data_IF_858452333834
#
_entry.id   IF_858452333834
#
_cell.length_a   1.000
_cell.length_b   1.000
_cell.length_c   1.000
_cell.angle_alpha   90.00
_cell.angle_beta   90.00
_cell.angle_gamma   90.00
#
_symmetry.space_group_name_H-M   'P 1'
#
loop_
_entity.id
_entity.type
_entity.pdbx_description
1 polymer ?
#
# COMPACT_ATOMS: atom_id res chain seq x y z
N UNK A 1 11.44 -0.74 4.20
CA UNK A 1 11.60 -0.91 2.58
C UNK A 1 11.50 0.97 2.46
N UNK A 2 11.85 1.23 1.95
CA UNK A 2 11.05 2.88 1.60
C UNK A 2 9.63 3.37 1.66
N UNK A 3 9.48 4.57 1.91
CA UNK A 3 7.99 5.06 1.75
C UNK A 3 8.06 6.57 1.87
N UNK A 4 7.03 7.16 0.85
CA UNK A 4 6.60 9.10 0.74
C UNK A 4 5.38 8.77 1.58
N UNK A 5 5.49 9.56 2.42
CA UNK A 5 3.94 10.40 2.76
C UNK A 5 3.32 11.68 2.34
N UNK A 6 2.03 11.98 1.95
CA UNK A 6 1.82 12.88 1.53
C UNK A 6 0.13 13.56 1.92
N UNK A 7 -0.35 14.74 2.52
CA UNK A 7 -1.25 15.13 3.19
C UNK A 7 -0.66 15.05 4.77
N UNK A 8 -1.70 15.34 5.48
CA UNK A 8 -1.52 15.56 7.34
C UNK A 8 -2.29 15.23 7.79
N UNK A 9 -4.02 14.57 7.58
CA UNK A 9 -4.66 14.39 8.34
C UNK A 9 -5.90 13.67 7.51
N UNK A 10 -6.95 13.60 8.08
CA UNK A 10 -7.75 12.36 7.35
C UNK A 10 -7.78 11.16 7.45
N UNK A 11 -8.62 10.57 6.19
CA UNK A 11 -8.56 9.15 6.21
C UNK A 11 -7.23 8.49 6.00
N UNK A 12 -6.39 7.42 6.32
CA UNK A 12 -5.01 7.36 5.72
C UNK A 12 -5.56 6.17 4.97
N UNK A 13 -4.53 6.18 3.49
CA UNK A 13 -4.50 5.61 2.47
C UNK A 13 -3.26 4.77 2.66
N UNK A 14 -3.19 3.82 2.43
CA UNK A 14 -1.74 3.09 1.81
C UNK A 14 -1.94 2.49 0.62
N UNK A 15 -0.67 3.19 0.12
CA UNK A 15 -0.93 2.76 -1.77
C UNK A 15 -0.11 2.00 -1.94
N UNK A 16 -0.03 0.69 -2.43
CA UNK A 16 0.58 -0.37 -3.27
C UNK A 16 0.81 0.19 -4.51
N UNK A 17 2.03 0.42 -5.25
CA UNK A 17 2.46 0.42 -6.58
C UNK A 17 2.04 -0.78 -7.84
N UNK A 18 2.22 -0.42 -8.54
CA UNK A 18 1.96 -1.79 -9.87
C UNK A 18 3.05 -2.75 -9.92
N UNK A 19 2.91 -3.43 -10.71
CA UNK A 19 3.73 -4.96 -10.69
C UNK A 19 5.64 -4.25 -11.05
N UNK A 20 6.12 -4.71 -9.87
CA UNK A 20 7.54 -4.12 -9.72
C UNK A 20 7.78 -2.77 -9.31
N UNK A 21 6.78 -1.95 -9.49
CA UNK A 21 6.76 -0.64 -9.29
C UNK A 21 7.46 -0.43 -8.38
N UNK A 22 7.45 0.81 -7.65
CA UNK A 22 8.20 1.35 -6.75
C UNK A 22 7.20 2.90 -5.62
N UNK A 23 7.72 2.69 -4.49
CA UNK A 23 6.92 3.78 -3.93
C UNK A 23 7.10 5.03 -3.96
N UNK A 24 7.58 5.55 -4.83
CA UNK A 24 7.50 6.77 -6.05
C UNK A 24 6.36 6.63 -7.23
N UNK A 25 6.50 5.64 -7.55
CA UNK A 25 4.71 5.49 -8.48
C UNK A 25 3.99 5.96 -8.74
N UNK A 26 3.47 6.35 -7.46
CA UNK A 26 2.05 7.21 -8.14
C UNK A 26 2.27 8.65 -7.59
N UNK A 27 3.27 9.06 -7.29
CA UNK A 27 4.12 10.87 -7.25
C UNK A 27 4.34 11.20 -8.58
N UNK A 28 5.35 9.95 -9.48
CA UNK A 28 5.37 10.34 -10.58
C UNK A 28 4.66 10.64 -11.66
N UNK A 29 3.58 9.49 -11.55
CA UNK A 29 2.34 9.26 -12.10
C UNK A 29 1.22 10.77 -12.03
N UNK A 30 1.73 11.35 -11.13
CA UNK A 30 1.14 12.51 -11.08
C UNK A 30 -0.31 12.40 -10.14
N UNK A 31 -0.42 11.16 -9.09
CA UNK A 31 -1.68 11.29 -8.51
C UNK A 31 -1.99 12.35 -7.19
N UNK A 32 -0.36 12.45 -6.46
CA UNK A 32 -0.49 13.10 -5.54
C UNK A 32 -0.87 14.90 -6.04
N UNK A 33 -0.68 14.72 -7.38
CA UNK A 33 -1.51 16.25 -8.32
C UNK A 33 -3.08 16.37 -8.57
N UNK A 34 -3.45 15.12 -8.60
CA UNK A 34 -5.11 14.83 -8.51
C UNK A 34 -5.18 14.94 -7.36
N UNK A 35 -4.87 14.40 -6.18
CA UNK A 35 -5.27 14.60 -5.02
C UNK A 35 -4.91 15.98 -4.45
N UNK A 36 -4.43 16.74 -4.87
CA UNK A 36 -3.85 18.22 -4.26
C UNK A 36 -4.95 18.79 -3.25
N UNK A 37 -6.14 18.85 -3.99
CA UNK A 37 -7.41 19.55 -2.91
C UNK A 37 -6.99 18.64 -1.53
N UNK A 38 -7.72 17.41 -1.75
CA UNK A 38 -8.16 16.55 -0.57
C UNK A 38 -7.07 16.32 0.57
N UNK A 39 -5.70 16.24 -0.29
CA UNK A 39 -4.47 16.31 0.50
C UNK A 39 -4.14 17.61 1.65
N UNK A 40 -4.53 18.82 1.06
CA UNK A 40 -4.25 20.17 1.31
C UNK A 40 -5.17 20.45 1.98
N UNK A 41 -6.41 20.27 1.97
CA UNK A 41 -7.49 20.07 3.04
C UNK A 41 -7.41 19.12 3.90
N UNK A 42 -6.52 18.53 4.42
CA UNK A 42 -6.49 17.12 4.96
C UNK A 42 -7.35 16.54 5.36
N UNK A 43 -7.44 15.84 4.12
CA UNK A 43 -8.87 15.08 4.09
C UNK A 43 -8.65 13.81 4.23
N UNK A 44 -7.44 13.74 3.47
CA UNK A 44 -6.43 12.43 3.25
C UNK A 44 -5.00 12.29 3.48
N UNK A 45 -4.41 11.27 4.42
CA UNK A 45 -3.19 11.28 4.60
C UNK A 45 -2.35 9.84 3.62
N UNK A 46 -1.99 10.18 2.37
CA UNK A 46 -1.36 8.89 1.54
C UNK A 46 -0.39 8.43 1.85
N UNK A 47 -0.12 7.29 2.05
CA UNK A 47 1.40 6.58 2.59
C UNK A 47 1.38 5.51 1.29
N UNK A 48 2.44 6.18 0.71
CA UNK A 48 2.75 5.20 -0.49
C UNK A 48 4.16 4.33 -0.37
N UNK A 49 4.02 2.61 -0.17
CA UNK A 49 5.33 1.66 0.24
C UNK A 49 5.50 1.12 -1.05
N UNK A 50 6.58 0.42 -0.81
CA UNK A 50 7.99 0.24 -1.93
C UNK A 50 7.35 -1.22 -2.48
N UNK A 51 7.38 -2.25 -3.57
CA UNK A 51 6.77 -3.79 -3.36
C UNK A 51 7.53 -4.49 -3.24
N UNK A 52 7.59 -5.64 -2.66
CA UNK A 52 8.12 -6.86 -2.58
C UNK A 52 8.22 -7.73 -3.76
N UNK A 53 7.70 -7.45 -5.14
CA UNK A 53 7.21 -8.23 -6.08
C UNK A 53 8.34 -9.44 -6.53
N UNK A 54 9.70 -8.59 -6.82
CA UNK A 54 10.99 -8.75 -7.42
C UNK A 54 11.54 -10.13 -6.34
N UNK A 55 11.03 -9.87 -4.90
CA UNK A 55 11.92 -11.13 -3.81
C UNK A 55 10.60 -11.88 -3.84
N UNK A 56 9.25 -11.73 -4.46
CA UNK A 56 7.94 -12.88 -3.81
C UNK A 56 7.10 -13.03 -5.32
N UNK A 57 6.22 -12.86 -5.96
CA UNK A 57 5.43 -12.85 -6.73
C UNK A 57 6.34 -13.77 -8.39
N UNK A 58 7.08 -12.49 -8.15
CA UNK A 58 7.71 -11.95 -9.77
C UNK A 58 9.21 -12.50 -9.31
N UNK A 59 9.55 -13.33 -8.15
CA UNK A 59 10.89 -13.87 -8.53
C UNK A 59 10.62 -15.59 -8.74
N UNK A 60 10.24 -15.23 -10.10
CA UNK A 60 10.19 -16.85 -10.75
C UNK A 60 11.21 -17.89 -10.82
N UNK A 61 12.13 -17.33 -10.22
CA UNK A 61 13.51 -18.37 -10.56
C UNK A 61 13.38 -19.17 -8.83
N UNK A 62 12.64 -18.49 -7.98
CA UNK A 62 12.72 -18.95 -6.63
C UNK A 62 11.70 -20.10 -6.30
N UNK A 63 11.86 -21.33 -5.50
CA UNK A 63 10.38 -22.18 -5.31
C UNK A 63 9.34 -21.85 -4.72
N UNK A 64 8.18 -21.78 -5.22
CA UNK A 64 6.52 -21.10 -4.70
C UNK A 64 6.62 -20.78 -3.28
N UNK A 65 6.99 -22.04 -2.65
CA UNK A 65 6.79 -21.82 -1.04
C UNK A 65 7.55 -20.81 -0.70
N UNK A 66 9.22 -20.48 -0.78
CA UNK A 66 10.30 -19.31 -0.75
C UNK A 66 9.34 -18.11 -0.89
N UNK A 67 8.95 -17.69 -2.33
CA UNK A 67 7.80 -16.81 -2.76
C UNK A 67 6.85 -16.38 -1.78
N UNK A 68 6.24 -17.78 -1.47
CA UNK A 68 4.83 -17.15 -0.27
C UNK A 68 5.53 -16.81 0.97
N UNK A 69 6.82 -17.66 1.35
CA UNK A 69 6.81 -16.60 2.89
C UNK A 69 7.43 -15.15 2.79
N UNK A 70 8.46 -14.77 1.81
CA UNK A 70 8.92 -13.63 1.09
C UNK A 70 7.75 -12.83 1.31
N UNK A 71 6.81 -13.42 0.68
CA UNK A 71 5.12 -12.40 0.31
C UNK A 71 4.69 -11.80 2.27
N UNK A 72 4.61 -13.08 3.09
CA UNK A 72 3.92 -13.04 4.32
C UNK A 72 4.91 -12.07 5.08
N UNK A 73 6.35 -12.11 4.66
CA UNK A 73 6.96 -11.22 6.00
C UNK A 73 7.32 -9.45 5.00
N UNK A 74 6.36 -9.21 4.18
CA UNK A 74 5.79 -8.16 4.00
C UNK A 74 4.72 -7.82 4.10
N UNK A 75 4.24 -8.53 4.43
CA UNK A 75 2.48 -8.26 4.75
C UNK A 75 2.78 -8.45 6.53
N UNK A 76 3.29 -8.80 6.57
CA UNK A 76 3.81 -8.42 8.53
C UNK A 76 4.70 -7.35 8.70
N UNK A 77 5.88 -6.79 8.30
CA UNK A 77 5.95 -5.24 7.69
C UNK A 77 4.86 -4.03 7.37
N UNK A 78 4.08 -4.35 6.60
CA UNK A 78 3.17 -3.51 6.48
C UNK A 78 2.10 -3.52 8.05
N UNK A 79 1.80 -4.43 8.33
CA UNK A 79 1.09 -4.92 9.62
C UNK A 79 1.65 -4.21 11.15
N UNK A 80 3.06 -4.59 10.93
CA UNK A 80 3.64 -4.52 11.88
C UNK A 80 4.45 -3.11 12.38
N UNK A 81 4.81 -2.76 11.01
CA UNK A 81 5.67 -1.68 11.03
C UNK A 81 5.20 -0.08 10.72
N UNK A 82 4.08 -0.61 9.21
CA UNK A 82 4.16 0.67 8.46
C UNK A 82 2.35 1.16 9.19
N UNK A 83 1.28 0.06 9.47
CA UNK A 83 -0.02 0.99 9.64
C UNK A 83 0.71 1.60 11.52
N UNK A 84 1.25 1.20 12.16
CA UNK A 84 1.79 1.86 13.39
C UNK A 84 2.55 3.23 13.05
N UNK A 85 2.99 2.84 12.39
CA UNK A 85 3.82 4.56 12.13
C UNK A 85 3.09 5.38 10.88
N UNK A 86 1.97 5.18 9.87
CA UNK A 86 0.85 5.86 9.83
C UNK A 86 -0.22 6.25 10.52
N UNK A 87 -0.50 5.75 11.78
CA UNK A 87 -1.13 5.70 13.38
C UNK A 87 -0.50 6.82 13.98
N UNK A 88 0.43 6.85 14.06
CA UNK A 88 1.45 7.80 14.92
C UNK A 88 1.56 9.34 13.98
N UNK A 89 1.26 9.03 12.86
CA UNK A 89 1.53 10.66 12.08
C UNK A 89 -0.16 11.22 12.00
N UNK A 90 -1.11 10.45 11.97
CA UNK A 90 -2.41 10.99 11.98
C UNK A 90 -3.51 9.76 12.50
N UNK A 91 -3.77 10.24 14.19
CA UNK A 91 -4.63 9.51 14.63
C UNK A 91 -5.85 8.88 14.25
N UNK A 92 -6.27 9.47 12.99
CA UNK A 92 -7.63 8.49 12.20
C UNK A 92 -7.55 7.16 11.85
N UNK A 93 -8.76 6.98 12.56
CA UNK A 93 -8.75 5.19 12.83
C UNK A 93 -8.84 4.59 11.33
N UNK A 94 -9.02 5.13 10.13
CA UNK A 94 -10.20 5.01 8.99
C UNK A 94 -8.98 4.57 8.11
N UNK A 95 -8.30 3.00 7.54
CA UNK A 95 -7.66 2.96 7.27
C UNK A 95 -8.53 2.32 5.75
N UNK A 96 -7.22 3.25 4.45
CA UNK A 96 -8.11 2.74 3.35
C UNK A 96 -6.33 1.58 2.76
N UNK A 97 -6.78 0.40 1.69
CA UNK A 97 -5.55 0.46 1.46
C UNK A 97 -6.16 0.29 -0.48
N UNK A 98 -5.04 1.15 -0.90
CA UNK A 98 -5.25 1.40 -2.61
C UNK A 98 -4.11 0.77 -3.48
N UNK A 99 -4.68 0.11 -4.79
CA UNK A 99 -3.94 0.25 -5.36
C UNK A 99 -4.28 -0.24 -6.85
N UNK A 100 -3.02 -0.17 -7.93
CA UNK A 100 -3.82 -0.52 -9.51
C UNK A 100 -2.93 -1.64 -9.89
N UNK A 101 -3.41 -2.54 -11.27
CA UNK A 101 -2.93 -3.74 -11.28
C UNK A 101 -2.39 -4.70 -10.17
N UNK A 102 -0.90 -4.94 -10.60
CA UNK A 102 -0.57 -5.84 -8.82
C UNK A 102 -0.85 -5.46 -7.30
N UNK A 103 -0.65 -4.17 -7.86
CA UNK A 103 -1.04 -3.37 -6.24
C UNK A 103 -2.43 -3.66 -5.86
N UNK A 104 -3.12 -3.78 -7.05
CA UNK A 104 -4.62 -4.05 -6.42
C UNK A 104 -4.84 -5.21 -5.83
N UNK A 105 -3.77 -6.40 -6.50
CA UNK A 105 -3.63 -7.57 -5.52
C UNK A 105 -3.50 -7.64 -4.02
N UNK A 106 -2.22 -6.89 -3.75
CA UNK A 106 -1.83 -6.26 -2.63
C UNK A 106 -3.06 -5.71 -1.63
N UNK A 107 -3.00 -4.32 -2.25
CA UNK A 107 -4.59 -4.03 -1.19
C UNK A 107 -5.66 -5.04 -1.11
N UNK A 108 -6.25 -5.51 -2.20
CA UNK A 108 -7.92 -6.49 -1.38
C UNK A 108 -7.12 -7.92 -1.15
N UNK A 109 -6.14 -8.42 -1.08
CA UNK A 109 -4.72 -9.46 -0.47
C UNK A 109 -5.26 -9.48 0.95
N UNK A 110 -4.41 -7.92 1.55
CA UNK A 110 -4.24 -7.70 2.50
C UNK A 110 -5.54 -7.68 3.44
N UNK A 111 -6.41 -6.65 3.06
CA UNK A 111 -7.72 -6.61 3.71
C UNK A 111 -8.61 -7.87 4.14
N UNK A 112 -8.45 -8.82 3.02
CA UNK A 112 -9.08 -10.22 3.25
C UNK A 112 -8.60 -11.12 4.35
N UNK A 113 -7.00 -10.95 4.00
CA UNK A 113 -6.28 -11.79 5.28
C UNK A 113 -6.37 -11.41 6.72
N UNK A 114 -6.88 -9.82 6.48
CA UNK A 114 -6.76 -9.00 7.76
C UNK A 114 -7.57 -8.13 7.99
N UNK A 115 -8.95 -8.66 8.09
CA UNK A 115 -10.09 -7.22 7.87
C UNK A 115 -10.35 -6.85 9.17
N UNK A 116 -9.19 -6.94 10.06
CA UNK A 116 -9.22 -5.97 11.18
C UNK A 116 -8.26 -4.97 11.06
N UNK A 117 -7.57 -5.01 9.94
CA UNK A 117 -6.21 -3.50 10.34
C UNK A 117 -6.67 -2.61 8.54
N UNK A 118 -8.13 -3.26 8.02
CA UNK A 118 -7.85 -1.99 6.51
C UNK A 118 -10.36 -1.98 6.41
N UNK A 119 -10.42 -0.32 6.62
CA UNK A 119 -11.58 0.07 6.29
C UNK A 119 -12.11 0.23 4.68
N UNK A 120 -11.83 0.07 4.18
CA UNK A 120 -11.97 0.30 2.65
C UNK A 120 -10.59 -0.05 1.61
N UNK A 121 -11.39 -0.90 0.51
CA UNK A 121 -10.01 -1.73 -0.63
C UNK A 121 -10.55 -0.50 -1.80
N UNK A 122 -9.70 -0.12 -2.79
CA UNK A 122 -9.96 0.74 -4.08
C UNK A 122 -8.63 -0.36 -4.60
N UNK A 123 -9.39 -1.02 -4.90
CA UNK A 123 -8.63 -2.35 -6.01
C UNK A 123 -9.00 -1.82 -7.35
N UNK A 124 -8.08 -0.96 -8.26
CA UNK A 124 -8.09 -1.00 -9.93
C UNK A 124 -7.58 -1.90 -10.62
N UNK A 125 -8.10 -2.20 -11.75
CA UNK A 125 -7.91 -2.76 -12.82
C UNK A 125 -6.61 -4.17 -12.36
N UNK A 126 -7.01 -4.99 -11.10
CA UNK A 126 -6.52 -5.89 -10.42
C UNK A 126 -6.19 -7.25 -11.41
N UNK A 127 -4.89 -8.36 -11.14
CA UNK A 127 -4.88 -10.00 -11.02
C UNK A 127 -5.28 -10.18 -10.06
N UNK A 128 -6.10 -10.91 -10.04
CA UNK A 128 -6.68 -11.62 -8.61
C UNK A 128 -6.54 -13.37 -8.55
#
# INVERSE_FOLDING_TARGET
>A
MELLTFGHAGARMLVFPTSMGRFFEWEDQGMMRALGEHLDRGWLHVCCVDSVDSESWYAKTRHPAERAFRHQQYERYILDEVIPFTRHRNSNPFQIAAGASFGAYHALNLALRFPGAIDRVIALSGLY
#
